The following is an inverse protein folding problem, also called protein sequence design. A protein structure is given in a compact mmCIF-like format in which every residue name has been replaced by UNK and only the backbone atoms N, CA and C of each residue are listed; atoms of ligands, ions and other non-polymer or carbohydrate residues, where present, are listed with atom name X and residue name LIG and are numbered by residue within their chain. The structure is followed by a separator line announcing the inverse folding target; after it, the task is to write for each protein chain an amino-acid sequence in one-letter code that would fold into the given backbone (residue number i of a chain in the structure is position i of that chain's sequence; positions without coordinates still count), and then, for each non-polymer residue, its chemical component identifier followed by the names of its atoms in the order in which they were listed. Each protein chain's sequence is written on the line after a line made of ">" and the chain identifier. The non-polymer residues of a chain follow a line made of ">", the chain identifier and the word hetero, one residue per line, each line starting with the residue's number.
data_IF_173545411645
#
_entry.id   IF_173545411645
#
_cell.length_a   1.000
_cell.length_b   1.000
_cell.length_c   1.000
_cell.angle_alpha   90.00
_cell.angle_beta   90.00
_cell.angle_gamma   90.00
#
_symmetry.space_group_name_H-M   'P 1'
#
loop_
_entity.id
_entity.type
_entity.pdbx_description
1 polymer ?
#
# COMPACT_ATOMS: atom_id res chain seq x y z
N UNK A 1 -41.69 33.83 -79.61
CA UNK A 1 -41.00 32.73 -79.34
C UNK A 1 -40.61 33.00 -77.83
N UNK A 2 -40.64 32.16 -77.37
CA UNK A 2 -40.93 32.10 -75.48
C UNK A 2 -39.13 31.40 -75.39
N UNK A 3 -38.51 32.04 -74.23
CA UNK A 3 -37.04 31.56 -74.14
C UNK A 3 -37.24 30.61 -72.89
N UNK A 4 -36.79 29.43 -72.94
CA UNK A 4 -36.71 28.44 -71.93
C UNK A 4 -35.29 27.77 -71.86
N UNK A 5 -35.07 27.69 -70.36
CA UNK A 5 -33.23 27.07 -70.16
C UNK A 5 -32.23 27.44 -69.75
N UNK A 6 -32.45 28.30 -68.82
CA UNK A 6 -30.95 28.93 -67.84
C UNK A 6 -31.29 28.08 -66.00
N UNK A 7 -32.38 27.90 -65.67
CA UNK A 7 -32.72 27.70 -64.69
C UNK A 7 -32.03 26.18 -64.39
N UNK A 8 -31.83 25.00 -65.17
CA UNK A 8 -31.32 23.83 -64.70
C UNK A 8 -29.77 23.55 -64.84
N UNK A 9 -29.36 24.64 -65.04
CA UNK A 9 -27.99 25.15 -64.99
C UNK A 9 -27.18 25.27 -63.86
N UNK A 10 -27.68 26.45 -63.18
CA UNK A 10 -27.47 26.59 -61.55
C UNK A 10 -27.83 25.82 -60.71
N UNK A 11 -28.89 24.91 -60.69
CA UNK A 11 -29.20 24.40 -59.57
C UNK A 11 -28.50 23.25 -59.65
N UNK A 12 -28.01 22.78 -60.67
CA UNK A 12 -26.86 21.61 -60.87
C UNK A 12 -25.37 22.22 -60.64
N UNK A 13 -24.97 23.29 -60.46
CA UNK A 13 -23.97 23.94 -60.09
C UNK A 13 -23.48 24.39 -58.65
N UNK A 14 -24.53 24.62 -58.27
CA UNK A 14 -24.96 24.70 -56.66
C UNK A 14 -25.15 23.47 -56.09
N UNK A 15 -25.78 22.47 -56.89
CA UNK A 15 -25.54 20.97 -55.64
C UNK A 15 -24.77 19.98 -55.84
N UNK A 16 -23.21 20.23 -56.94
CA UNK A 16 -22.21 20.03 -57.03
C UNK A 16 -21.35 20.80 -55.85
N UNK A 17 -21.25 22.28 -55.95
CA UNK A 17 -20.77 22.86 -55.12
C UNK A 17 -20.96 22.83 -53.37
N UNK A 18 -22.29 22.24 -53.21
CA UNK A 18 -22.52 21.87 -52.30
C UNK A 18 -22.01 20.86 -51.55
N UNK A 19 -22.54 19.17 -52.01
CA UNK A 19 -21.57 18.10 -51.92
C UNK A 19 -20.01 18.16 -52.13
N UNK A 20 -19.34 19.22 -52.83
CA UNK A 20 -18.15 19.33 -52.69
C UNK A 20 -17.37 19.94 -51.33
N UNK A 21 -18.66 21.22 -50.87
CA UNK A 21 -18.30 21.47 -49.53
C UNK A 21 -18.41 20.78 -48.61
N UNK A 22 -19.28 20.01 -48.38
CA UNK A 22 -19.50 18.76 -47.09
C UNK A 22 -18.97 17.57 -47.38
N UNK A 23 -17.95 17.60 -48.67
CA UNK A 23 -17.37 16.08 -48.55
C UNK A 23 -15.66 16.76 -48.49
N UNK A 24 -15.30 17.83 -48.16
CA UNK A 24 -14.60 18.56 -47.55
C UNK A 24 -14.85 19.06 -46.21
N UNK A 25 -15.52 19.34 -45.90
CA UNK A 25 -15.78 19.60 -44.24
C UNK A 25 -15.78 18.28 -43.87
N UNK A 26 -16.31 17.15 -44.39
CA UNK A 26 -16.08 15.85 -43.58
C UNK A 26 -14.41 15.18 -44.28
N UNK A 27 -14.02 15.31 -44.90
CA UNK A 27 -12.42 15.19 -44.94
C UNK A 27 -11.52 16.14 -44.01
N UNK A 28 -12.05 17.61 -43.61
CA UNK A 28 -11.13 18.38 -42.56
C UNK A 28 -11.97 17.49 -41.35
N UNK A 29 -12.83 16.89 -40.97
CA UNK A 29 -13.23 16.60 -39.70
C UNK A 29 -12.23 15.12 -39.59
N UNK A 30 -12.61 14.42 -40.59
CA UNK A 30 -11.50 13.09 -40.14
C UNK A 30 -10.17 13.33 -40.46
N UNK A 31 -9.54 14.41 -41.14
CA UNK A 31 -8.39 15.09 -40.72
C UNK A 31 -7.66 15.37 -39.47
N UNK A 32 -8.95 16.19 -38.72
CA UNK A 32 -9.18 15.83 -37.39
C UNK A 32 -9.05 14.96 -36.41
N UNK A 33 -9.26 14.57 -36.71
CA UNK A 33 -9.73 12.96 -35.81
C UNK A 33 -8.08 11.92 -35.93
N UNK A 34 -7.04 12.60 -36.00
CA UNK A 34 -5.97 11.99 -36.25
C UNK A 34 -5.73 12.68 -34.81
N UNK A 35 -5.92 11.87 -33.58
CA UNK A 35 -5.21 11.88 -32.27
C UNK A 35 -3.92 11.82 -32.46
N UNK A 36 -2.73 12.48 -32.36
CA UNK A 36 -1.72 11.78 -31.92
C UNK A 36 -1.52 11.73 -30.61
N UNK A 37 -1.29 10.46 -30.70
CA UNK A 37 -0.68 9.86 -29.28
C UNK A 37 0.45 10.37 -28.96
N UNK A 38 0.59 11.55 -28.91
CA UNK A 38 2.16 12.04 -27.97
C UNK A 38 1.70 11.52 -26.70
N UNK A 39 2.43 9.86 -26.41
CA UNK A 39 3.33 9.97 -25.42
C UNK A 39 4.32 10.76 -25.11
N UNK A 40 3.59 11.29 -24.04
CA UNK A 40 4.50 12.28 -23.04
C UNK A 40 5.45 11.19 -22.34
N UNK A 41 6.48 11.37 -22.93
CA UNK A 41 8.08 10.66 -22.21
C UNK A 41 8.01 11.50 -20.88
N UNK A 42 7.23 10.57 -19.89
CA UNK A 42 7.45 10.67 -18.86
C UNK A 42 8.16 9.07 -18.33
N UNK A 43 9.47 9.65 -17.43
CA UNK A 43 10.80 8.20 -17.45
C UNK A 43 9.94 6.96 -17.26
N UNK A 44 10.58 6.48 -18.27
CA UNK A 44 9.85 5.25 -18.44
C UNK A 44 10.04 3.68 -17.99
N UNK A 45 10.49 4.16 -16.83
CA UNK A 45 10.66 2.50 -15.50
C UNK A 45 10.87 3.24 -14.42
N UNK A 46 10.01 2.90 -13.29
CA UNK A 46 10.19 2.96 -12.19
C UNK A 46 11.51 2.40 -11.21
N UNK A 47 12.09 2.74 -10.22
CA UNK A 47 13.44 2.42 -9.74
C UNK A 47 13.20 1.16 -8.77
N UNK A 48 13.29 -0.04 -9.30
CA UNK A 48 13.16 -0.99 -8.29
C UNK A 48 11.42 -1.51 -8.05
N UNK A 49 11.21 -2.50 -7.19
CA UNK A 49 9.91 -2.83 -6.46
C UNK A 49 9.47 -1.65 -5.81
N UNK A 50 10.38 -1.12 -4.94
CA UNK A 50 10.21 0.02 -3.41
C UNK A 50 9.18 1.69 -4.23
N UNK A 51 10.02 1.74 -5.79
CA UNK A 51 9.50 2.49 -6.79
C UNK A 51 7.87 2.30 -7.89
N UNK A 52 7.72 1.25 -7.55
CA UNK A 52 6.67 0.46 -8.37
C UNK A 52 5.68 0.27 -6.93
N UNK A 53 5.69 0.74 -5.86
CA UNK A 53 4.59 1.12 -4.89
C UNK A 53 3.89 2.35 -4.74
N UNK A 54 2.41 2.34 -4.88
CA UNK A 54 1.74 3.80 -4.84
C UNK A 54 1.63 4.21 -6.88
N UNK A 55 0.75 5.30 -6.61
CA UNK A 55 0.78 5.78 -8.08
C UNK A 55 -0.13 5.02 -8.53
N UNK A 56 -1.22 4.72 -7.55
CA UNK A 56 -2.20 3.38 -8.73
C UNK A 56 -3.30 3.91 -9.16
N UNK A 57 -3.91 3.51 -10.32
CA UNK A 57 -5.05 3.89 -10.97
C UNK A 57 -6.16 4.56 -9.98
N UNK A 58 -7.21 5.39 -10.29
CA UNK A 58 -8.80 5.42 -10.09
C UNK A 58 -8.89 5.41 -11.13
N UNK A 59 -10.01 4.04 -10.86
CA UNK A 59 -10.76 3.62 -12.48
C UNK A 59 -12.67 4.16 -11.88
N UNK A 60 -13.21 4.25 -13.11
CA UNK A 60 -14.69 4.62 -12.97
C UNK A 60 -15.46 3.17 -12.75
N UNK A 61 -15.89 3.04 -11.57
CA UNK A 61 -17.23 2.33 -11.54
C UNK A 61 -18.49 2.47 -12.48
N UNK A 62 -18.29 2.14 -13.36
CA UNK A 62 -19.42 2.47 -13.88
C UNK A 62 -21.10 2.49 -13.58
N UNK A 63 -21.25 0.98 -12.98
CA UNK A 63 -22.34 0.39 -12.71
C UNK A 63 -23.02 1.52 -11.36
N UNK A 64 -22.15 1.43 -10.33
CA UNK A 64 -22.44 3.10 -9.48
C UNK A 64 -22.58 4.30 -9.29
N UNK A 65 -21.84 4.71 -10.48
CA UNK A 65 -21.58 6.13 -11.15
C UNK A 65 -23.36 6.32 -11.89
N UNK A 66 -23.49 5.33 -12.85
CA UNK A 66 -24.63 5.57 -13.78
C UNK A 66 -25.70 5.48 -12.57
N UNK A 67 -25.54 4.59 -11.93
CA UNK A 67 -27.46 4.28 -11.19
C UNK A 67 -27.31 5.87 -9.72
N UNK A 68 -26.16 6.07 -9.71
CA UNK A 68 -26.29 7.64 -8.48
C UNK A 68 -26.08 8.53 -9.24
N UNK A 69 -26.17 8.85 -10.48
CA UNK A 69 -26.11 10.27 -11.12
C UNK A 69 -24.47 10.38 -10.70
N UNK A 70 -23.88 10.23 -9.90
CA UNK A 70 -22.41 10.74 -9.23
C UNK A 70 -20.94 10.01 -9.98
N UNK A 71 -19.78 10.75 -10.22
CA UNK A 71 -19.10 10.12 -9.93
C UNK A 71 -18.11 9.48 -9.38
N UNK A 72 -18.38 7.68 -9.19
CA UNK A 72 -17.84 7.10 -8.37
C UNK A 72 -16.65 6.65 -9.08
N UNK A 73 -15.59 6.53 -8.12
CA UNK A 73 -13.66 5.92 -8.65
C UNK A 73 -13.55 5.17 -7.37
N UNK A 74 -12.66 4.04 -8.12
CA UNK A 74 -11.95 3.35 -7.36
C UNK A 74 -10.88 3.70 -6.76
N UNK A 75 -9.83 3.41 -6.26
CA UNK A 75 -8.58 3.79 -5.92
C UNK A 75 -8.27 2.09 -5.65
N UNK A 76 -7.04 2.05 -6.77
CA UNK A 76 -6.72 0.69 -7.19
C UNK A 76 -5.43 0.02 -6.50
N UNK A 77 -5.58 0.35 -5.04
CA UNK A 77 -4.35 -0.07 -4.14
C UNK A 77 -4.18 -2.03 -4.64
N UNK A 78 -4.88 -2.94 -5.07
CA UNK A 78 -4.61 -4.16 -5.35
C UNK A 78 -3.14 -4.00 -6.64
N UNK A 79 -3.22 -3.35 -7.26
CA UNK A 79 -2.47 -3.50 -8.03
C UNK A 79 -0.83 -2.88 -7.86
N UNK A 80 -0.79 -2.63 -6.34
CA UNK A 80 0.78 -2.56 -5.31
C UNK A 80 1.40 -3.91 -5.74
N UNK A 81 2.87 -3.91 -6.02
CA UNK A 81 3.62 -5.06 -6.19
C UNK A 81 3.17 -6.37 -5.48
N UNK A 82 3.12 -6.27 -3.95
CA UNK A 82 2.69 -7.26 -2.67
C UNK A 82 1.31 -6.83 -2.72
N UNK A 83 -0.05 -6.28 -3.87
CA UNK A 83 -1.05 -6.45 -3.56
C UNK A 83 -2.23 -6.14 -3.10
N UNK A 84 -1.93 -4.86 -1.85
CA UNK A 84 -2.88 -4.67 -1.27
C UNK A 84 -2.39 -2.59 -0.96
N UNK A 85 -3.33 -2.53 -0.16
CA UNK A 85 -2.84 -0.74 0.06
C UNK A 85 -1.82 -0.59 1.68
N UNK A 86 -1.52 -2.06 2.35
CA UNK A 86 -0.49 -2.32 2.99
C UNK A 86 1.01 -1.95 2.26
N UNK A 87 0.92 -2.54 1.32
CA UNK A 87 2.69 -1.55 0.77
C UNK A 87 3.06 -0.27 0.79
N UNK A 88 2.43 0.28 0.71
CA UNK A 88 2.47 1.84 1.15
C UNK A 88 3.14 2.54 2.76
N UNK A 89 2.19 1.16 3.78
CA UNK A 89 2.54 1.16 4.83
C UNK A 89 3.59 0.56 5.57
N UNK A 90 4.22 -0.65 4.82
CA UNK A 90 5.71 -1.24 4.39
C UNK A 90 6.60 -0.32 4.68
N UNK A 91 6.42 0.21 3.77
CA UNK A 91 7.78 1.10 2.76
C UNK A 91 7.56 2.12 3.71
N UNK A 92 6.75 3.12 3.89
CA UNK A 92 7.15 4.03 5.10
C UNK A 92 7.56 3.66 6.37
N UNK A 93 6.93 2.21 7.44
CA UNK A 93 7.54 2.11 7.92
C UNK A 93 8.93 1.92 7.98
N UNK A 94 9.33 0.88 7.41
CA UNK A 94 10.86 0.59 6.78
C UNK A 94 12.10 1.69 6.44
N UNK A 95 11.22 3.02 5.72
CA UNK A 95 11.45 3.85 5.60
C UNK A 95 11.83 4.62 6.88
N UNK A 96 10.90 5.22 7.81
CA UNK A 96 11.39 5.49 8.99
C UNK A 96 11.94 5.37 9.77
N UNK A 97 12.04 4.02 9.88
CA UNK A 97 12.49 3.40 11.02
C UNK A 97 14.79 2.83 10.15
N UNK A 98 14.94 3.22 9.78
CA UNK A 98 15.95 3.40 8.79
C UNK A 98 16.57 4.61 8.86
N UNK A 99 15.62 5.57 8.65
CA UNK A 99 16.07 7.12 9.00
C UNK A 99 16.36 7.62 10.13
N UNK A 100 15.46 7.16 11.35
CA UNK A 100 15.96 7.25 12.74
C UNK A 100 17.09 6.56 13.40
N UNK A 101 17.08 5.37 12.47
CA UNK A 101 18.79 4.28 12.79
C UNK A 101 18.02 3.63 13.95
N UNK A 102 16.39 3.11 14.10
CA UNK A 102 15.63 2.50 14.93
C UNK A 102 16.13 1.01 14.53
N UNK A 103 16.11 0.84 12.88
CA UNK A 103 16.12 -0.21 11.78
C UNK A 103 17.57 0.21 11.08
N UNK A 104 18.85 -0.89 10.60
CA UNK A 104 19.44 -0.74 10.14
C UNK A 104 19.58 -1.98 8.90
N UNK A 105 20.29 -1.55 7.97
CA UNK A 105 20.43 -2.55 6.64
C UNK A 105 21.35 -3.75 7.07
N UNK A 106 19.96 -4.98 7.00
CA UNK A 106 20.78 -6.48 7.52
C UNK A 106 19.84 -6.62 8.75
N UNK A 107 19.17 -5.82 8.95
CA UNK A 107 18.28 -5.72 10.64
C UNK A 107 16.99 -6.72 10.00
N UNK A 108 16.27 -6.87 10.94
CA UNK A 108 15.00 -7.78 11.06
C UNK A 108 14.20 -7.14 11.45
N UNK A 109 13.08 -6.64 10.52
CA UNK A 109 11.62 -6.11 10.72
C UNK A 109 10.42 -7.05 11.27
N UNK A 110 9.80 -7.05 12.39
CA UNK A 110 9.41 -8.24 12.86
C UNK A 110 7.66 -7.65 13.15
N UNK A 111 6.80 -8.48 12.63
CA UNK A 111 5.36 -7.98 12.43
C UNK A 111 4.40 -9.12 12.95
N UNK A 112 3.57 -9.11 13.81
CA UNK A 112 2.15 -9.86 14.23
C UNK A 112 0.71 -9.88 13.18
N UNK A 113 1.21 -10.68 11.95
CA UNK A 113 -0.25 -10.17 11.22
C UNK A 113 0.30 -11.60 10.42
N UNK A 114 -1.20 -12.36 9.63
CA UNK A 114 -1.16 -13.63 8.96
C UNK A 114 -1.69 -13.07 7.93
N UNK A 115 -1.80 -11.20 7.25
CA UNK A 115 -2.87 -10.74 6.93
C UNK A 115 -1.61 -9.70 5.72
N UNK A 116 -2.36 -9.03 4.74
CA UNK A 116 -1.74 -7.89 3.71
C UNK A 116 -0.61 -7.47 4.35
N UNK A 117 -0.43 -7.03 5.37
CA UNK A 117 0.84 -6.23 6.92
C UNK A 117 1.87 -7.22 6.26
N UNK A 118 1.69 -8.73 6.59
CA UNK A 118 3.05 -9.45 6.72
C UNK A 118 3.65 -9.93 5.20
N UNK A 119 2.30 -10.01 4.63
CA UNK A 119 2.57 -9.95 2.87
C UNK A 119 3.17 -8.59 2.42
N UNK A 120 3.13 -7.58 2.58
CA UNK A 120 3.78 -6.49 2.15
C UNK A 120 4.97 -6.01 3.02
N UNK A 121 5.31 -6.39 4.22
CA UNK A 121 6.73 -6.63 4.92
C UNK A 121 7.47 -7.48 4.21
N UNK A 122 7.32 -8.75 3.94
CA UNK A 122 8.28 -10.09 3.12
C UNK A 122 8.41 -9.42 2.01
N UNK A 123 7.59 -9.08 1.00
CA UNK A 123 7.92 -8.22 -0.40
C UNK A 123 8.64 -7.20 0.03
N UNK A 124 8.46 -5.96 1.02
CA UNK A 124 9.03 -4.57 1.04
C UNK A 124 10.74 -4.72 1.44
N UNK A 125 10.92 -5.55 2.65
CA UNK A 125 11.57 -5.53 3.51
C UNK A 125 13.32 -5.88 2.74
N UNK A 126 13.25 -6.83 1.81
CA UNK A 126 14.49 -7.31 1.54
C UNK A 126 14.84 -6.40 0.12
N UNK A 127 13.82 -5.40 -0.07
CA UNK A 127 14.27 -4.36 -1.02
C UNK A 127 15.15 -3.17 -0.67
N UNK A 128 14.91 -3.29 1.25
CA UNK A 128 15.97 -2.37 1.83
C UNK A 128 17.39 -2.76 1.96
N UNK A 129 17.53 -3.89 2.12
CA UNK A 129 18.41 -5.40 2.66
C UNK A 129 18.03 -5.67 3.85
N UNK A 130 16.64 -5.58 4.25
CA UNK A 130 16.33 -5.64 5.74
C UNK A 130 15.38 -7.48 6.02
N UNK A 131 15.40 -7.89 6.70
CA UNK A 131 15.18 -9.26 6.97
C UNK A 131 13.67 -9.22 7.56
N UNK A 132 12.55 -10.19 6.63
CA UNK A 132 11.54 -9.94 7.57
C UNK A 132 10.99 -11.39 8.73
N UNK A 133 10.77 -11.02 9.66
CA UNK A 133 10.09 -12.04 10.81
C UNK A 133 8.95 -11.92 11.00
N UNK A 134 7.80 -12.93 10.34
CA UNK A 134 6.29 -12.86 10.63
C UNK A 134 5.96 -13.73 11.93
N UNK A 135 5.31 -13.60 12.79
CA UNK A 135 4.31 -14.61 13.80
C UNK A 135 2.83 -14.54 13.45
N UNK A 136 2.70 -15.88 13.19
CA UNK A 136 1.42 -15.96 13.18
C UNK A 136 0.66 -16.95 14.20
N UNK A 137 -0.95 -17.06 13.77
CA UNK A 137 -1.67 -18.15 14.82
C UNK A 137 -1.27 -19.48 13.86
N UNK A 138 -1.42 -20.39 14.65
CA UNK A 138 -1.26 -21.95 14.19
C UNK A 138 -2.19 -22.59 13.40
N UNK A 139 -3.07 -22.38 13.57
CA UNK A 139 -4.43 -22.41 12.81
C UNK A 139 -4.58 -21.42 12.36
N UNK A 140 -4.45 -20.10 11.29
CA UNK A 140 -4.12 -19.70 10.19
C UNK A 140 -3.94 -20.65 9.05
N UNK A 141 -4.92 -20.59 7.66
CA UNK A 141 -4.51 -21.61 6.41
C UNK A 141 -3.03 -21.52 6.15
N UNK A 142 -2.24 -23.07 5.80
CA UNK A 142 -1.45 -23.10 5.34
C UNK A 142 -0.62 -22.59 4.13
N UNK A 143 -1.52 -21.82 3.20
CA UNK A 143 -0.53 -20.99 2.26
C UNK A 143 -0.18 -19.81 2.89
N UNK A 144 -0.89 -18.85 3.83
CA UNK A 144 -0.23 -17.93 4.35
C UNK A 144 0.81 -18.24 4.67
N UNK A 145 1.20 -19.23 5.65
CA UNK A 145 2.95 -18.98 5.87
C UNK A 145 3.72 -19.56 4.33
N UNK A 146 3.30 -20.30 3.48
CA UNK A 146 4.01 -20.88 2.36
C UNK A 146 4.05 -19.72 0.89
N UNK A 147 3.21 -18.77 1.27
CA UNK A 147 3.12 -17.31 0.67
C UNK A 147 4.34 -16.46 1.34
N UNK A 148 4.57 -16.29 2.33
CA UNK A 148 5.12 -15.26 3.31
C UNK A 148 6.90 -15.84 3.39
N UNK A 149 6.84 -17.30 3.17
CA UNK A 149 8.37 -17.91 3.07
C UNK A 149 8.69 -17.81 1.44
N UNK A 150 8.11 -17.85 0.69
CA UNK A 150 8.27 -17.47 -0.55
C UNK A 150 8.71 -16.39 -0.97
N UNK A 151 8.11 -15.29 -0.67
CA UNK A 151 8.59 -14.15 -0.35
C UNK A 151 10.06 -13.88 0.61
N UNK A 152 10.76 -14.62 0.96
CA UNK A 152 11.60 -14.40 1.85
C UNK A 152 11.50 -14.29 3.21
N UNK A 153 10.64 -13.96 4.16
CA UNK A 153 10.13 -13.79 5.32
C UNK A 153 10.50 -15.23 6.21
N UNK A 154 10.95 -14.99 7.32
CA UNK A 154 11.11 -16.26 8.53
C UNK A 154 9.66 -16.11 9.34
N UNK A 155 8.84 -17.49 9.11
CA UNK A 155 7.35 -17.52 9.97
C UNK A 155 7.68 -18.21 10.74
N UNK A 156 7.39 -17.32 11.79
CA UNK A 156 7.05 -18.54 13.65
C UNK A 156 5.67 -18.52 13.79
N UNK A 157 5.31 -19.79 13.66
CA UNK A 157 3.54 -20.13 14.11
C UNK A 157 3.24 -20.76 15.66
N UNK A 158 2.46 -19.90 16.00
CA UNK A 158 2.26 -20.13 17.36
C UNK A 158 0.61 -20.05 18.02
N UNK A 159 0.49 -21.08 18.88
CA UNK A 159 -0.77 -21.65 19.43
C UNK A 159 -2.02 -19.56 19.32
N UNK A 160 -3.02 -19.83 19.18
CA UNK A 160 -3.76 -18.98 19.20
C UNK A 160 -4.31 -18.84 20.49
N UNK A 161 -4.18 -17.37 21.41
CA UNK A 161 -4.21 -16.95 22.39
C UNK A 161 -5.66 -15.72 22.28
N UNK A 162 -5.97 -15.49 23.81
CA UNK A 162 -6.85 -13.95 23.61
C UNK A 162 -5.35 -12.58 23.32
N UNK A 163 -6.23 -11.50 23.24
CA UNK A 163 -5.17 -10.15 22.62
C UNK A 163 -4.28 -9.91 24.23
N UNK A 164 -4.79 -10.24 25.14
CA UNK A 164 -4.36 -10.01 26.50
C UNK A 164 -3.49 -10.80 26.92
N UNK A 165 -3.21 -11.94 26.73
CA UNK A 165 -2.01 -13.11 26.88
C UNK A 165 -0.97 -12.69 26.20
N UNK A 166 -0.08 -12.94 26.91
CA UNK A 166 1.71 -12.44 26.81
C UNK A 166 2.29 -13.58 25.50
N UNK A 167 1.50 -14.41 25.01
CA UNK A 167 1.74 -15.16 24.13
C UNK A 167 0.99 -15.35 22.84
N UNK A 168 0.30 -13.84 23.09
CA UNK A 168 -0.29 -12.94 21.17
C UNK A 168 0.42 -13.17 20.45
N UNK A 169 0.53 -13.87 18.98
CA UNK A 169 1.01 -13.41 18.41
C UNK A 169 1.70 -12.16 17.79
N UNK A 170 1.02 -11.11 18.26
CA UNK A 170 1.28 -9.64 18.04
C UNK A 170 2.65 -9.24 18.87
N UNK A 171 2.36 -9.79 20.55
CA UNK A 171 3.16 -9.57 21.53
C UNK A 171 4.66 -10.67 21.48
N UNK A 172 4.32 -11.87 20.73
CA UNK A 172 5.54 -12.57 20.18
C UNK A 172 6.79 -11.90 19.35
N UNK A 173 6.41 -11.22 18.53
CA UNK A 173 6.36 -10.68 17.25
C UNK A 173 7.37 -9.03 17.96
N UNK A 174 6.85 -8.72 18.95
CA UNK A 174 7.16 -7.48 19.76
C UNK A 174 8.75 -7.89 20.44
N UNK A 175 8.20 -9.03 21.42
CA UNK A 175 9.53 -10.12 22.12
C UNK A 175 10.51 -10.44 20.58
N UNK A 176 10.72 -10.63 19.54
CA UNK A 176 11.30 -11.07 18.64
C UNK A 176 12.43 -9.82 18.37
N UNK A 177 11.39 -8.81 18.16
CA UNK A 177 12.51 -7.58 17.92
C UNK A 177 13.20 -7.25 19.05
N UNK A 178 12.65 -7.17 20.19
CA UNK A 178 13.76 -6.78 21.47
C UNK A 178 14.90 -8.07 21.62
N UNK A 179 14.28 -9.10 21.37
CA UNK A 179 15.67 -10.22 21.18
C UNK A 179 16.67 -9.94 20.39
N UNK A 180 16.46 -9.98 19.27
CA UNK A 180 17.43 -8.89 18.34
C UNK A 180 18.08 -8.13 18.81
N UNK A 181 17.51 -7.08 18.83
CA UNK A 181 18.18 -6.11 19.87
C UNK A 181 19.48 -6.17 20.99
N UNK A 182 18.83 -7.39 21.33
CA UNK A 182 19.69 -7.84 22.78
C UNK A 182 20.62 -8.62 22.39
N UNK A 183 20.58 -9.36 21.05
CA UNK A 183 21.78 -10.17 20.38
C UNK A 183 22.70 -9.31 20.12
N UNK A 184 22.11 -8.25 19.26
CA UNK A 184 22.89 -7.23 18.06
C UNK A 184 24.04 -6.53 19.47
N UNK A 185 23.25 -6.07 20.47
CA UNK A 185 24.05 -5.70 21.73
C UNK A 185 25.62 -6.05 22.07
N UNK A 186 25.11 -7.97 22.55
CA UNK A 186 25.94 -8.72 22.45
C UNK A 186 27.02 -8.79 21.76
N UNK A 187 26.49 -9.15 20.56
CA UNK A 187 27.92 -8.88 19.69
C UNK A 187 28.93 -7.83 19.41
N UNK A 188 28.08 -6.81 19.31
CA UNK A 188 29.16 -5.26 19.58
C UNK A 188 30.08 -5.65 20.62
N UNK A 189 29.58 -5.88 21.56
CA UNK A 189 30.04 -5.58 23.09
C UNK A 189 31.37 -7.28 22.78
N UNK A 190 30.89 -7.89 22.36
CA UNK A 190 32.05 -8.87 22.06
C UNK A 190 33.17 -9.04 21.01
N UNK A 191 32.84 -8.05 20.16
CA UNK A 191 33.85 -7.60 18.44
C UNK A 191 35.02 -6.97 19.65
N UNK A 192 34.39 -5.52 20.64
CA UNK A 192 35.20 -4.53 20.75
C UNK A 192 35.37 -5.30 21.91
N UNK A 193 35.37 -6.10 22.82
CA UNK A 193 36.37 -7.11 23.53
C UNK A 193 37.64 -7.97 23.18
N UNK A 194 37.15 -8.94 21.73
CA UNK A 194 38.14 -9.45 21.28
C UNK A 194 39.23 -8.73 20.54
N UNK A 195 38.34 -7.58 19.67
CA UNK A 195 39.46 -6.71 18.97
C UNK A 195 40.44 -5.63 19.75
N UNK A 196 40.39 -5.70 20.72
CA UNK A 196 40.90 -4.82 21.29
C UNK A 196 42.24 -6.12 22.03
N UNK A 197 42.05 -7.39 22.10
CA UNK A 197 42.80 -8.66 22.34
C UNK A 197 44.29 -9.02 21.37
N UNK A 198 43.74 -8.66 20.00
CA UNK A 198 44.49 -8.96 18.85
C UNK A 198 45.68 -8.07 19.07
N UNK A 199 46.19 -7.22 19.66
CA UNK A 199 46.95 -5.89 19.49
C UNK A 199 48.35 -6.76 20.04
N UNK A 200 49.43 -7.33 19.51
CA UNK A 200 50.84 -8.12 19.57
C UNK A 200 50.38 -9.57 18.81
N UNK A 201 50.47 -10.53 17.85
CA UNK A 201 51.68 -11.23 17.80
C UNK A 201 51.93 -11.33 16.59
N UNK A 202 53.25 -11.67 16.20
CA UNK A 202 54.45 -11.36 14.27
C UNK A 202 53.77 -12.01 13.56
N UNK A 203 53.12 -11.92 12.26
CA UNK A 203 53.68 -12.49 10.85
C UNK A 203 53.81 -14.03 11.03
N UNK A 204 52.29 -13.90 10.19
CA UNK A 204 51.96 -15.12 8.87
C UNK A 204 51.12 -15.27 8.35
N UNK A 205 51.11 -14.90 7.12
CA UNK A 205 49.89 -14.17 6.23
C UNK A 205 49.32 -15.15 4.92
N UNK A 206 48.81 -16.34 5.76
CA UNK A 206 47.87 -17.40 4.47
C UNK A 206 46.71 -17.00 3.90
N UNK A 207 46.60 -16.87 2.31
CA UNK A 207 45.69 -17.22 1.54
C UNK A 207 45.02 -17.93 1.82
N UNK A 208 44.10 -17.97 2.00
CA UNK A 208 42.66 -18.95 2.40
C UNK A 208 41.07 -17.53 2.27
N UNK A 209 40.26 -18.47 1.42
CA UNK A 209 38.89 -17.66 0.99
C UNK A 209 38.15 -18.40 2.28
N UNK A 210 37.90 -17.21 3.20
CA UNK A 210 36.68 -17.67 3.74
C UNK A 210 35.75 -16.38 3.54
N UNK A 211 34.79 -17.38 2.72
CA UNK A 211 33.38 -16.58 2.66
C UNK A 211 32.85 -16.42 3.63
N UNK A 212 33.10 -15.12 4.68
CA UNK A 212 32.57 -14.83 5.30
C UNK A 212 30.86 -14.67 5.48
N UNK A 213 30.43 -15.27 5.60
CA UNK A 213 28.97 -15.08 5.80
C UNK A 213 28.64 -14.57 7.33
N UNK A 214 28.65 -13.43 6.27
CA UNK A 214 28.77 -12.32 7.94
C UNK A 214 26.94 -12.33 8.03
N UNK A 215 26.67 -13.40 9.31
CA UNK A 215 25.84 -13.17 10.13
C UNK A 215 26.08 -12.06 11.21
N UNK A 216 26.20 -10.74 10.92
CA UNK A 216 25.77 -9.61 11.83
C UNK A 216 24.69 -9.18 12.21
N UNK A 217 24.17 -9.54 13.45
CA UNK A 217 22.98 -9.31 14.09
C UNK A 217 22.87 -7.72 13.95
N UNK A 218 22.17 -6.86 13.13
CA UNK A 218 21.76 -5.90 13.03
C UNK A 218 20.65 -4.99 13.93
N UNK A 219 20.09 -6.02 14.77
CA UNK A 219 18.76 -5.60 16.05
C UNK A 219 17.44 -5.74 15.15
N UNK A 220 16.47 -5.41 16.11
CA UNK A 220 14.68 -6.24 14.99
C UNK A 220 14.31 -4.55 15.60
N UNK A 221 13.24 -4.18 14.49
CA UNK A 221 12.09 -3.04 14.41
C UNK A 221 10.69 -4.34 14.33
N UNK A 222 10.03 -3.43 15.60
CA UNK A 222 8.59 -3.65 15.64
C UNK A 222 8.06 -3.07 15.06
N UNK A 223 7.24 -3.36 13.57
CA UNK A 223 6.61 -2.67 13.07
C UNK A 223 5.60 -1.99 13.41
N UNK A 224 4.68 -2.63 14.42
CA UNK A 224 3.42 -2.00 15.07
C UNK A 224 2.55 -1.10 14.35
N UNK A 225 1.77 -2.12 13.30
CA UNK A 225 0.84 -1.18 12.25
C UNK A 225 -0.23 -0.12 12.65
N UNK A 226 -0.92 -0.72 13.90
CA UNK A 226 -1.90 -0.15 14.63
C UNK A 226 -1.40 1.03 15.60
N UNK A 227 -0.20 1.14 16.21
CA UNK A 227 0.39 2.20 16.86
C UNK A 227 1.29 3.23 16.28
N UNK A 228 2.13 2.52 15.06
CA UNK A 228 2.78 3.17 13.91
C UNK A 228 2.34 4.54 13.57
N UNK A 229 2.59 5.49 13.54
CA UNK A 229 1.75 6.96 12.81
C UNK A 229 2.77 6.64 11.28
N UNK A 230 3.89 5.97 11.06
CA UNK A 230 3.72 5.70 9.51
C UNK A 230 3.13 5.21 9.27
N UNK A 231 1.97 4.33 9.48
CA UNK A 231 0.59 3.82 8.67
C UNK A 231 -0.29 5.45 8.53
N UNK A 232 -0.56 6.04 9.31
CA UNK A 232 -1.26 7.68 8.71
C UNK A 232 -0.49 8.43 8.10
N UNK A 233 0.72 8.56 7.90
CA UNK A 233 1.62 9.44 6.94
C UNK A 233 1.60 8.80 5.98
N UNK A 234 1.90 7.50 5.45
CA UNK A 234 1.75 6.58 4.62
C UNK A 234 0.36 6.99 3.62
N UNK A 235 -0.29 7.22 4.12
CA UNK A 235 -1.81 7.72 3.68
C UNK A 235 -2.00 9.57 3.48
N UNK A 236 -1.78 10.40 4.25
CA UNK A 236 -1.55 11.32 4.17
C UNK A 236 -0.50 12.16 3.07
N UNK A 237 0.45 11.56 2.83
CA UNK A 237 1.78 11.82 2.08
C UNK A 237 1.94 11.11 0.62
N UNK A 238 0.99 10.25 0.75
CA UNK A 238 1.07 9.03 -0.62
C UNK A 238 -0.53 9.42 -0.96
N UNK A 239 -1.56 8.69 -0.26
CA UNK A 239 -2.73 8.37 -1.50
C UNK A 239 -3.75 9.54 -1.17
N UNK A 240 -3.69 10.51 -0.41
CA UNK A 240 -4.27 11.38 -0.03
C UNK A 240 -4.04 12.84 -1.47
N UNK A 241 -2.45 12.92 -1.50
CA UNK A 241 -2.16 13.78 -2.84
C UNK A 241 -2.55 13.03 -4.25
N UNK A 242 -2.69 11.40 -4.29
CA UNK A 242 -2.68 11.65 -5.63
C UNK A 242 -4.36 10.93 -5.98
N UNK A 243 -4.65 11.12 -5.04
CA UNK A 243 -6.42 10.95 -5.41
C UNK A 243 -6.59 12.35 -5.40
N UNK A 244 -6.35 13.45 -5.09
CA UNK A 244 -6.36 14.78 -5.29
C UNK A 244 -5.69 15.05 -6.23
N UNK A 245 -4.78 14.81 -7.21
CA UNK A 245 -3.94 14.82 -8.46
C UNK A 245 -4.92 14.42 -9.16
N UNK A 246 -5.25 13.24 -8.98
CA UNK A 246 -5.94 12.67 -9.95
C UNK A 246 -7.41 12.37 -10.21
N UNK A 247 -8.49 13.82 -9.59
CA UNK A 247 -9.40 14.11 -9.59
C UNK A 247 -9.52 15.49 -10.09
N UNK A 248 -8.47 16.28 -10.37
CA UNK A 248 -8.01 17.54 -10.49
C UNK A 248 -8.94 18.64 -9.24
N UNK A 249 -8.57 17.91 -8.40
CA UNK A 249 -8.92 19.01 -7.23
C UNK A 249 -10.82 18.32 -6.97
N UNK A 250 -11.13 17.87 -7.48
CA UNK A 250 -12.65 17.77 -8.24
C UNK A 250 -13.54 16.99 -7.30
N UNK A 251 -12.82 16.15 -6.03
CA UNK A 251 -13.32 14.92 -4.96
C UNK A 251 -14.03 16.02 -4.24
N UNK A 252 -15.65 15.49 -3.77
CA UNK A 252 -16.42 15.74 -2.90
C UNK A 252 -16.79 14.77 -1.61
N UNK A 253 -16.11 13.67 -1.74
CA UNK A 253 -16.49 12.34 -0.96
C UNK A 253 -15.40 11.47 -1.14
N UNK A 254 -14.99 10.95 -0.15
CA UNK A 254 -14.09 9.94 0.48
C UNK A 254 -14.96 9.00 1.32
N UNK A 255 -14.34 7.20 0.95
CA UNK A 255 -15.32 6.37 1.83
C UNK A 255 -14.00 5.50 1.82
N UNK A 256 -13.89 4.48 2.96
CA UNK A 256 -12.86 3.95 2.95
C UNK A 256 -13.51 3.00 4.70
N UNK A 257 -13.22 1.68 4.54
CA UNK A 257 -12.86 0.30 5.94
C UNK A 257 -12.10 1.18 6.47
N UNK A 258 -12.16 0.83 8.08
CA UNK A 258 -10.63 0.72 8.98
C UNK A 258 -10.95 -0.73 9.37
N UNK A 259 -9.46 -0.65 9.44
CA UNK A 259 -8.80 -2.18 10.27
C UNK A 259 -8.20 -0.79 11.23
N UNK A 260 -6.72 -0.75 10.72
CA UNK A 260 -5.94 0.18 11.85
C UNK A 260 -6.30 1.80 11.73
N UNK A 261 -6.97 2.28 10.52
CA UNK A 261 -7.57 3.08 10.61
C UNK A 261 -6.66 4.30 9.62
N UNK A 262 -5.30 3.88 9.39
CA UNK A 262 -4.23 4.66 9.05
C UNK A 262 -4.58 5.37 7.48
N UNK A 263 -5.60 4.78 6.64
CA UNK A 263 -5.71 4.94 5.19
C UNK A 263 -7.22 5.77 5.21
N UNK A 264 -7.85 5.49 6.14
CA UNK A 264 -9.18 6.67 6.49
C UNK A 264 -8.50 8.19 7.11
N UNK A 265 -7.73 7.60 8.19
CA UNK A 265 -7.33 9.36 8.89
C UNK A 265 -6.55 9.62 8.29
N UNK A 266 -5.52 9.33 7.60
CA UNK A 266 -4.29 10.00 6.36
C UNK A 266 -4.97 10.59 5.34
N UNK A 267 -5.79 9.93 4.35
CA UNK A 267 -6.65 10.52 3.39
C UNK A 267 -7.39 11.22 4.04
N UNK A 268 -8.31 11.00 4.81
CA UNK A 268 -9.69 12.22 4.67
C UNK A 268 -8.68 13.35 5.75
N UNK A 269 -7.82 13.71 6.26
CA UNK A 269 -6.86 14.64 6.95
C UNK A 269 -6.44 15.57 5.68
N UNK A 270 -5.98 15.35 5.05
CA UNK A 270 -5.38 15.40 3.32
C UNK A 270 -6.40 16.38 3.23
N UNK A 271 -7.22 15.52 1.77
CA UNK A 271 -8.83 15.96 1.53
C UNK A 271 -9.02 17.45 2.19
N UNK A 272 -9.05 17.21 3.91
CA UNK A 272 -10.12 17.90 4.34
C UNK A 272 -9.23 19.51 4.24
N UNK A 273 -7.56 19.08 4.37
CA UNK A 273 -7.05 20.33 4.45
C UNK A 273 -6.77 21.29 3.05
N UNK A 274 -7.19 20.41 2.07
CA UNK A 274 -6.90 20.94 0.37
C UNK A 274 -8.83 21.76 0.41
N UNK A 275 -9.51 20.92 0.99
CA UNK A 275 -10.93 21.63 0.55
C UNK A 275 -11.86 21.00 1.70
N UNK A 276 -12.08 21.71 2.51
CA UNK A 276 -12.81 21.73 4.09
C UNK A 276 -14.27 20.69 3.86
N UNK A 277 -14.68 21.33 2.70
CA UNK A 277 -16.34 20.61 2.41
C UNK A 277 -16.01 19.23 1.99
N UNK A 278 -15.03 18.31 1.98
CA UNK A 278 -15.06 17.10 1.48
C UNK A 278 -15.38 16.12 2.89
N UNK A 279 -16.33 15.19 2.44
CA UNK A 279 -16.99 14.33 3.34
C UNK A 279 -16.01 13.30 2.98
N UNK A 280 -15.82 13.08 4.36
CA UNK A 280 -15.30 11.15 4.77
C UNK A 280 -16.20 10.50 5.34
N UNK A 281 -16.30 9.16 4.80
CA UNK A 281 -16.87 8.09 5.52
C UNK A 281 -16.60 6.39 5.39
N UNK A 282 -16.71 6.61 7.15
CA UNK A 282 -15.90 5.30 7.55
C UNK A 282 -17.38 3.99 7.41
N UNK A 283 -16.76 2.87 6.20
CA UNK A 283 -17.61 1.86 6.16
C UNK A 283 -17.09 0.76 7.77
N UNK A 284 -18.02 0.52 8.25
CA UNK A 284 -17.81 -0.35 9.37
C UNK A 284 -18.66 -1.89 9.62
N UNK A 285 -17.89 -3.03 9.36
CA UNK A 285 -18.92 -3.69 9.17
C UNK A 285 -19.47 -4.30 10.53
N UNK A 286 -20.10 -5.24 10.57
CA UNK A 286 -20.89 -5.94 12.04
C UNK A 286 -20.20 -6.44 12.95
N UNK A 287 -19.89 -6.12 13.75
CA UNK A 287 -18.54 -6.39 14.78
C UNK A 287 -17.64 -5.49 15.48
N UNK A 288 -17.47 -4.56 14.65
CA UNK A 288 -16.69 -3.77 14.03
C UNK A 288 -16.88 -2.87 15.41
N UNK A 289 -16.18 -2.07 16.47
CA UNK A 289 -16.49 -1.32 17.41
C UNK A 289 -16.13 0.10 16.87
N UNK A 290 -15.65 0.56 15.70
CA UNK A 290 -15.54 1.77 15.31
C UNK A 290 -16.78 2.79 14.97
N UNK A 291 -17.84 2.38 14.56
CA UNK A 291 -18.74 3.24 14.49
C UNK A 291 -19.46 3.65 16.14
N UNK A 292 -19.26 3.30 16.79
CA UNK A 292 -19.94 3.14 18.20
C UNK A 292 -18.96 3.79 18.78
N UNK A 293 -17.47 3.76 18.76
CA UNK A 293 -16.66 5.03 19.30
C UNK A 293 -17.18 6.10 19.09
N UNK A 294 -17.08 6.55 17.70
CA UNK A 294 -17.30 7.71 17.34
C UNK A 294 -18.46 8.09 17.37
N UNK A 295 -19.91 7.16 17.45
CA UNK A 295 -21.36 7.91 17.70
C UNK A 295 -21.42 8.04 18.94
N UNK A 296 -21.20 6.84 19.47
CA UNK A 296 -21.53 7.25 21.22
C UNK A 296 -20.53 7.15 22.12
N UNK A 297 -18.83 7.12 21.64
CA UNK A 297 -17.95 7.63 22.82
C UNK A 297 -17.32 5.73 23.44
N UNK A 298 -18.12 4.87 22.80
CA UNK A 298 -17.90 3.12 23.27
C UNK A 298 -17.47 2.60 22.38
N UNK A 299 -16.09 1.71 22.49
CA UNK A 299 -15.66 0.93 21.12
C UNK A 299 -16.60 -0.43 21.92
N UNK A 300 -17.47 -1.05 21.95
CA UNK A 300 -18.73 -2.05 21.82
C UNK A 300 -19.73 -2.08 20.64
N UNK A 301 -20.22 -3.34 20.81
CA UNK A 301 -20.93 -4.05 19.81
C UNK A 301 -21.84 -4.80 20.52
N UNK A 302 -23.28 -5.11 20.31
CA UNK A 302 -23.81 -6.33 20.65
C UNK A 302 -23.54 -7.45 19.96
N UNK A 303 -23.26 -7.66 18.95
CA UNK A 303 -22.68 -8.98 18.45
C UNK A 303 -21.29 -9.09 19.20
N UNK A 304 -20.90 -8.43 19.69
CA UNK A 304 -19.43 -8.91 20.59
C UNK A 304 -20.30 -9.78 21.86
N UNK A 305 -21.47 -9.49 22.18
CA UNK A 305 -22.03 -9.83 23.72
C UNK A 305 -21.31 -10.97 23.72
N UNK A 306 -21.17 -11.46 25.24
CA UNK A 306 -20.80 -12.50 25.73
C UNK A 306 -21.83 -13.42 25.63
N UNK A 307 -21.33 -14.67 25.74
CA UNK A 307 -22.45 -15.69 25.14
C UNK A 307 -23.40 -15.40 23.84
N UNK A 308 -22.97 -14.97 22.96
CA UNK A 308 -23.71 -15.32 21.36
C UNK A 308 -22.48 -15.14 20.42
N UNK A 309 -20.94 -15.02 20.71
CA UNK A 309 -19.77 -14.79 20.20
C UNK A 309 -19.74 -16.80 19.88
N UNK A 310 -19.56 -17.39 18.50
CA UNK A 310 -19.21 -18.13 18.06
C UNK A 310 -17.93 -18.94 18.51
N UNK A 311 -17.53 -19.81 18.34
CA UNK A 311 -16.58 -20.21 19.49
C UNK A 311 -15.43 -20.42 18.69
N UNK A 312 -14.95 -19.90 17.13
CA UNK A 312 -13.81 -19.53 16.56
C UNK A 312 -13.78 -18.04 16.50
N UNK A 313 -13.07 -17.04 17.23
CA UNK A 313 -12.94 -16.03 17.64
C UNK A 313 -12.11 -15.28 16.34
N UNK A 314 -11.04 -15.79 16.11
CA UNK A 314 -9.92 -15.44 15.44
C UNK A 314 -10.03 -14.66 14.02
N UNK A 315 -11.32 -13.84 13.15
CA UNK A 315 -11.19 -13.82 11.91
C UNK A 315 -12.16 -13.23 11.77
N UNK A 316 -12.61 -12.10 12.13
CA UNK A 316 -13.50 -10.28 12.14
C UNK A 316 -12.82 -10.32 10.93
N UNK A 317 -13.41 -10.21 9.37
CA UNK A 317 -12.74 -10.09 8.08
C UNK A 317 -12.76 -8.42 8.24
N UNK A 318 -11.94 -7.93 8.40
CA UNK A 318 -11.67 -6.74 8.10
C UNK A 318 -10.30 -6.24 8.17
N UNK A 319 -9.22 -6.86 7.64
CA UNK A 319 -7.95 -6.23 7.85
C UNK A 319 -7.68 -4.74 6.75
#
# INVERSE_FOLDING_TARGET
>A
MAPVRSTGAIVAAVSVSMALLSLFLYKSKLSSKKTKLTLASKKNHTNGLVGAIGNTPLIRINSLSDATGCEILGKCEFLNPGGSVKDRVAVKIIEEALESGDLAPGGVVTEGSAGSTAISLATVAPAYGCKCHVVIPDDAAVEKSQILEALGATVERVRPVSITHRDHFVNIARRRATEANELAMKHRKDEQMNGQALGQTNGFQCDGEKQSVVSSYKGGYFADQFENMANFRAHYEGTGPEIWEQTGGNVDAFVAAAGTGGTLAGVSRFLQEKKSNVKCFLIDPPGSGLYNKVTRGVMYTREEAEGRRLKNPFDTITE
#
